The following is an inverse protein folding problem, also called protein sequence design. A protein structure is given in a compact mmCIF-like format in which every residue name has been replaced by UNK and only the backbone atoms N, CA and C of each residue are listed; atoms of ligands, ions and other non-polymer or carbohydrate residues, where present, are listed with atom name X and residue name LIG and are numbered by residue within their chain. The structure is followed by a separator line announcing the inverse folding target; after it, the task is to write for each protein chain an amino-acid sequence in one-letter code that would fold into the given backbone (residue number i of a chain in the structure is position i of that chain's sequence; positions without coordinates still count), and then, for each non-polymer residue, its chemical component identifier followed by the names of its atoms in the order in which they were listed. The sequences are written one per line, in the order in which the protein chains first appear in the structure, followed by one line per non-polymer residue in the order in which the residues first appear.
data_IF_984269719192
#
_entry.id   IF_984269719192
#
_cell.length_a   1.000
_cell.length_b   1.000
_cell.length_c   1.000
_cell.angle_alpha   90.00
_cell.angle_beta   90.00
_cell.angle_gamma   90.00
#
_symmetry.space_group_name_H-M   'P 1'
#
loop_
_entity.id
_entity.type
_entity.pdbx_description
1 polymer ?
#
# COMPACT_ATOMS: atom_id res chain seq x y z
N UNK A 1 14.35 -15.87 3.55
CA UNK A 1 13.54 -14.31 3.15
C UNK A 1 12.34 -14.67 2.39
N UNK A 2 12.39 -15.60 1.06
CA UNK A 2 11.94 -15.90 0.23
C UNK A 2 10.02 -16.31 0.53
N UNK A 3 10.58 -17.58 0.99
CA UNK A 3 8.63 -18.12 1.70
C UNK A 3 8.50 -17.34 2.54
N UNK A 4 8.84 -16.66 3.66
CA UNK A 4 8.23 -15.57 4.85
C UNK A 4 7.81 -14.00 4.10
N UNK A 5 8.49 -13.63 3.07
CA UNK A 5 7.80 -12.85 2.61
C UNK A 5 6.76 -13.18 1.40
N UNK A 6 6.57 -14.06 0.35
CA UNK A 6 5.79 -14.74 -0.31
C UNK A 6 4.11 -15.44 0.38
N UNK A 7 4.66 -15.73 1.95
CA UNK A 7 3.14 -15.74 2.98
C UNK A 7 2.96 -14.34 3.88
N UNK A 8 3.78 -13.15 3.82
CA UNK A 8 2.75 -12.15 3.99
C UNK A 8 2.62 -11.57 3.17
N UNK A 9 3.01 -11.52 1.65
CA UNK A 9 2.52 -10.98 0.49
C UNK A 9 0.79 -11.45 0.05
N UNK A 10 0.73 -12.93 0.32
CA UNK A 10 0.08 -13.37 0.26
C UNK A 10 -1.44 -13.27 1.11
N UNK A 11 -1.02 -13.05 2.57
CA UNK A 11 -2.06 -12.62 3.95
C UNK A 11 -2.32 -11.41 3.81
N UNK A 12 -1.47 -10.30 3.11
CA UNK A 12 -1.96 -9.08 2.68
C UNK A 12 -3.12 -8.74 2.03
N UNK A 13 -2.81 -9.81 1.39
CA UNK A 13 -3.52 -9.57 -0.30
C UNK A 13 -5.03 -9.99 0.04
N UNK A 14 -4.93 -11.23 0.58
CA UNK A 14 -6.04 -11.89 1.12
C UNK A 14 -6.88 -11.04 2.08
N UNK A 15 -6.08 -10.14 3.15
CA UNK A 15 -7.03 -9.61 4.04
C UNK A 15 -7.54 -8.45 3.35
N UNK A 16 -6.67 -7.60 2.76
CA UNK A 16 -7.20 -6.23 1.80
C UNK A 16 -8.31 -7.10 0.92
N UNK A 17 -8.84 -7.84 0.54
CA UNK A 17 -10.00 -8.77 -0.20
C UNK A 17 -11.08 -9.01 0.76
N UNK A 18 -10.82 -9.01 2.31
CA UNK A 18 -12.11 -9.29 2.82
C UNK A 18 -12.59 -7.96 3.29
N UNK A 19 -11.73 -6.77 3.15
CA UNK A 19 -12.24 -5.73 3.33
C UNK A 19 -13.19 -4.76 2.25
N UNK A 20 -13.67 -5.87 1.55
CA UNK A 20 -14.18 -5.10 0.09
C UNK A 20 -15.67 -4.26 0.88
N UNK A 21 -16.17 -2.70 0.87
CA UNK A 21 -17.61 -2.43 1.60
C UNK A 21 -18.22 -3.07 0.07
N UNK A 22 -19.55 -3.53 0.66
CA UNK A 22 -20.81 -4.02 0.49
C UNK A 22 -21.68 -2.54 -0.34
N UNK A 23 -21.06 -1.77 -1.10
CA UNK A 23 -21.98 0.02 -1.22
C UNK A 23 -22.99 -0.69 -1.39
N UNK A 24 -24.91 -0.86 -1.26
CA UNK A 24 -25.70 -0.88 -1.94
C UNK A 24 -26.54 0.29 -2.47
N UNK A 25 -25.31 1.70 -2.54
CA UNK A 25 -25.67 2.94 -2.78
C UNK A 25 -24.65 3.83 -2.97
N UNK A 26 -24.36 3.04 -4.36
CA UNK A 26 -23.42 4.27 -5.61
C UNK A 26 -24.77 5.08 -6.09
N UNK A 27 -25.18 6.29 -5.06
CA UNK A 27 -25.20 7.46 -5.92
C UNK A 27 -24.26 7.76 -6.67
N UNK A 28 -24.41 7.77 -8.16
CA UNK A 28 -24.00 8.92 -9.05
C UNK A 28 -24.17 10.20 -8.72
N UNK A 29 -23.02 10.75 -8.71
CA UNK A 29 -23.30 12.24 -8.29
C UNK A 29 -22.07 12.92 -8.75
N UNK A 30 -22.25 13.53 -9.37
CA UNK A 30 -21.09 14.18 -10.59
C UNK A 30 -20.13 15.11 -9.76
N UNK A 31 -19.71 14.67 -8.70
CA UNK A 31 -18.55 15.44 -7.71
C UNK A 31 -16.96 14.81 -8.88
N UNK A 32 -16.37 16.33 -9.33
CA UNK A 32 -15.22 16.22 -9.85
C UNK A 32 -14.32 15.33 -9.50
N UNK A 33 -14.22 13.36 -9.93
CA UNK A 33 -13.50 12.73 -9.48
C UNK A 33 -12.21 12.82 -8.99
N UNK A 34 -11.69 13.50 -7.83
CA UNK A 34 -10.42 13.61 -6.85
C UNK A 34 -9.48 12.40 -7.23
N UNK A 35 -8.94 12.09 -8.67
CA UNK A 35 -8.31 11.06 -8.92
C UNK A 35 -6.73 11.34 -8.54
N UNK A 36 -6.42 10.80 -7.82
CA UNK A 36 -4.74 10.59 -7.36
C UNK A 36 -4.31 9.41 -8.22
N UNK A 37 -3.24 9.66 -9.32
CA UNK A 37 -2.93 9.01 -10.30
C UNK A 37 -2.02 8.22 -9.66
N UNK A 38 -2.19 6.62 -9.69
CA UNK A 38 -1.05 5.68 -9.55
C UNK A 38 0.20 6.10 -9.70
N UNK A 39 1.50 6.27 -8.97
CA UNK A 39 2.62 6.57 -9.40
C UNK A 39 3.21 5.23 -10.01
N UNK A 40 3.31 5.40 -11.37
CA UNK A 40 3.41 3.96 -11.92
C UNK A 40 5.09 4.38 -12.21
N UNK A 41 4.92 5.67 -12.50
CA UNK A 41 6.72 6.10 -12.71
C UNK A 41 7.78 5.49 -11.70
N UNK A 42 7.13 6.10 -10.07
CA UNK A 42 8.55 5.43 -9.04
C UNK A 42 8.27 3.42 -9.21
N UNK A 43 7.40 3.22 -9.43
CA UNK A 43 7.60 1.94 -9.54
C UNK A 43 8.71 1.11 -10.72
N UNK A 44 8.27 1.73 -11.91
CA UNK A 44 9.55 1.83 -12.99
C UNK A 44 10.34 2.33 -12.62
N UNK A 45 11.00 3.53 -11.46
CA UNK A 45 12.11 3.84 -11.08
C UNK A 45 12.92 2.89 -10.24
N UNK A 46 11.87 2.53 -9.60
CA UNK A 46 12.33 1.21 -8.50
C UNK A 46 12.86 -0.02 -8.94
N UNK A 47 11.99 -0.89 -10.02
CA UNK A 47 12.45 -1.79 -10.71
C UNK A 47 14.12 -1.70 -11.33
N UNK A 48 14.72 -0.66 -11.77
CA UNK A 48 15.52 -0.71 -12.39
C UNK A 48 16.61 -0.17 -11.62
N UNK A 49 16.36 -0.13 -10.10
CA UNK A 49 17.47 0.46 -8.89
C UNK A 49 17.95 -1.08 -8.70
N UNK A 50 18.96 -0.71 -7.48
CA UNK A 50 19.47 -2.01 -6.81
C UNK A 50 18.42 -2.39 -6.11
N UNK A 51 19.37 -3.43 -5.81
CA UNK A 51 18.07 -4.29 -4.95
C UNK A 51 18.20 -3.92 -3.37
N UNK A 52 19.31 -3.23 -3.03
CA UNK A 52 19.07 -2.73 -1.44
C UNK A 52 17.60 -1.20 -1.79
N UNK A 53 18.11 -0.57 -2.98
CA UNK A 53 16.84 0.36 -3.30
C UNK A 53 15.66 0.30 -3.89
N UNK A 54 15.88 -1.58 -4.59
CA UNK A 54 14.09 -2.19 -4.78
C UNK A 54 13.03 -2.07 -3.06
N UNK A 55 14.34 -2.88 -2.09
CA UNK A 55 13.75 -3.09 -1.08
C UNK A 55 13.45 -2.15 -0.29
N UNK A 56 14.71 -1.05 0.07
CA UNK A 56 13.89 0.28 0.45
C UNK A 56 12.78 0.86 -0.16
N UNK A 57 12.62 0.78 -1.21
CA UNK A 57 11.44 1.17 -1.72
C UNK A 57 9.97 0.64 -1.32
N UNK A 58 9.90 -0.69 -1.35
CA UNK A 58 9.42 -1.25 -1.09
C UNK A 58 8.64 -1.15 0.64
N UNK A 59 9.74 -0.88 1.54
CA UNK A 59 9.73 -0.66 2.49
C UNK A 59 8.93 0.45 2.79
N UNK A 60 9.47 1.47 2.36
CA UNK A 60 8.63 2.67 2.32
C UNK A 60 7.05 2.45 2.12
N UNK A 61 6.44 1.56 0.60
CA UNK A 61 5.21 1.66 0.48
C UNK A 61 4.51 1.24 1.71
N UNK A 62 5.12 -0.13 2.25
CA UNK A 62 4.33 -0.80 3.53
C UNK A 62 4.37 0.21 4.66
N UNK A 63 5.16 0.66 5.00
CA UNK A 63 5.22 2.09 6.05
C UNK A 63 4.23 3.41 5.74
N UNK A 64 3.82 3.59 4.39
CA UNK A 64 3.31 4.75 3.96
C UNK A 64 1.55 4.23 4.14
N UNK A 65 1.44 3.04 3.47
CA UNK A 65 0.12 1.65 4.06
C UNK A 65 -0.11 2.03 5.28
N UNK A 66 0.72 1.38 5.92
CA UNK A 66 0.58 1.17 7.77
C UNK A 66 -0.05 2.78 8.20
N UNK A 67 0.35 4.05 8.03
CA UNK A 67 0.29 5.09 8.77
C UNK A 67 -1.46 5.62 7.75
N UNK A 68 -1.44 5.54 6.39
CA UNK A 68 -2.75 5.57 6.05
C UNK A 68 -3.99 5.22 6.51
N UNK A 69 -3.70 3.42 7.00
CA UNK A 69 -4.68 2.72 7.61
C UNK A 69 -4.64 2.98 8.58
N UNK A 70 -4.10 3.79 9.47
CA UNK A 70 -4.43 4.56 10.62
C UNK A 70 -5.08 5.68 11.13
N UNK A 71 -5.92 6.27 10.18
CA UNK A 71 -6.81 7.12 9.70
C UNK A 71 -7.74 6.60 10.17
N UNK A 72 -8.79 7.42 10.47
CA UNK A 72 -10.33 7.15 10.99
C UNK A 72 -11.30 6.32 9.72
N UNK A 73 -10.92 5.47 10.20
CA UNK A 73 -11.73 4.47 8.94
C UNK A 73 -13.10 3.75 9.58
N UNK A 74 -13.44 4.19 10.20
CA UNK A 74 -15.33 3.74 11.19
C UNK A 74 -16.27 3.91 9.96
N UNK A 75 -16.72 4.66 9.16
CA UNK A 75 -17.49 4.64 7.89
C UNK A 75 -17.29 3.35 7.00
N UNK A 76 -15.83 3.11 6.96
CA UNK A 76 -15.50 1.68 5.99
C UNK A 76 -16.38 0.34 6.44
N UNK A 77 -16.70 0.44 7.43
CA UNK A 77 -17.66 -0.87 8.40
C UNK A 77 -16.50 -2.09 8.18
N UNK A 78 -15.05 -1.78 7.96
CA UNK A 78 -14.58 -3.22 8.11
C UNK A 78 -14.15 -3.20 10.10
N UNK A 79 -14.00 -5.02 9.81
CA UNK A 79 -13.72 -5.38 11.26
C UNK A 79 -12.26 -4.96 11.73
N UNK A 80 -12.36 -4.42 12.55
CA UNK A 80 -11.82 -3.81 13.71
C UNK A 80 -10.08 -4.72 13.60
N UNK A 81 -10.26 -6.41 14.23
CA UNK A 81 -9.59 -6.79 13.86
C UNK A 81 -8.67 -7.50 12.64
N UNK A 82 -9.11 -7.15 11.80
CA UNK A 82 -8.81 -7.68 9.89
C UNK A 82 -7.85 -6.79 9.83
N UNK A 83 -8.67 -5.28 10.07
CA UNK A 83 -7.42 -3.92 10.05
C UNK A 83 -6.42 -4.00 11.15
N UNK A 84 -6.23 -4.43 12.00
CA UNK A 84 -5.21 -5.23 12.77
C UNK A 84 -4.40 -5.83 12.60
N UNK A 85 -4.70 -7.14 11.91
CA UNK A 85 -4.06 -7.85 11.79
C UNK A 85 -3.00 -7.68 10.13
N UNK A 86 -4.32 -7.02 9.21
CA UNK A 86 -3.51 -6.34 8.48
C UNK A 86 -2.49 -4.94 8.71
N UNK A 87 -2.63 -4.72 9.44
CA UNK A 87 -1.27 -3.31 9.77
C UNK A 87 -0.08 -4.16 10.37
N UNK A 88 -0.61 -5.03 11.17
CA UNK A 88 0.79 -6.10 11.56
C UNK A 88 1.58 -6.90 11.02
N UNK A 89 0.61 -7.44 9.95
CA UNK A 89 1.45 -8.06 8.40
C UNK A 89 2.24 -7.29 8.39
N UNK A 90 1.78 -6.04 7.84
CA UNK A 90 2.29 -5.28 7.09
C UNK A 90 3.96 -4.65 7.72
N UNK A 91 3.38 -4.10 9.25
CA UNK A 91 4.77 -3.77 9.69
C UNK A 91 5.66 -4.98 10.03
N UNK A 92 5.47 -6.33 10.25
CA UNK A 92 6.07 -7.14 10.23
C UNK A 92 7.13 -7.76 8.88
N UNK A 93 6.18 -7.17 8.20
CA UNK A 93 7.32 -7.48 6.33
C UNK A 93 7.99 -6.07 5.95
N UNK A 94 7.47 -4.86 5.97
CA UNK A 94 8.65 -3.56 6.63
C UNK A 94 9.82 -4.27 7.02
N UNK A 95 9.66 -4.52 8.68
CA UNK A 95 10.82 -4.54 9.27
C UNK A 95 11.70 -5.62 9.17
N UNK A 96 10.81 -6.84 8.05
CA UNK A 96 12.06 -8.15 7.93
C UNK A 96 12.58 -7.74 6.54
N UNK A 97 11.83 -6.95 5.38
CA UNK A 97 12.63 -6.80 4.41
C UNK A 97 13.86 -5.48 4.79
N UNK A 98 13.37 -4.09 6.05
CA UNK A 98 14.31 -3.32 6.21
C UNK A 98 15.77 -3.98 6.83
N UNK A 99 15.60 -4.86 7.70
CA UNK A 99 16.95 -5.88 8.01
C UNK A 99 17.78 -6.68 6.76
N UNK A 100 17.20 -6.67 5.92
CA UNK A 100 18.44 -7.04 4.76
C UNK A 100 18.43 -5.98 3.96
N UNK A 101 18.29 -4.80 3.99
CA UNK A 101 19.36 -3.87 3.28
C UNK A 101 20.73 -3.79 3.88
N UNK A 102 21.40 -3.56 3.64
CA UNK A 102 23.03 -4.23 3.67
C UNK A 102 23.71 -2.66 4.00
N UNK A 103 23.64 -1.86 2.73
CA UNK A 103 23.50 0.00 2.79
C UNK A 103 22.67 0.77 3.46
N UNK A 104 23.33 1.51 4.03
CA UNK A 104 22.45 2.54 4.73
C UNK A 104 21.58 3.05 2.69
N UNK A 105 20.56 2.63 2.48
CA UNK A 105 19.86 3.61 1.37
C UNK A 105 18.83 4.57 2.03
N UNK A 106 19.79 5.71 1.82
CA UNK A 106 19.55 6.78 2.46
C UNK A 106 18.15 7.49 2.16
N UNK A 107 17.66 7.26 0.57
CA UNK A 107 16.49 8.26 -0.48
C UNK A 107 15.35 7.69 -0.16
N UNK A 108 14.69 8.00 0.84
CA UNK A 108 13.63 8.04 0.61
C UNK A 108 12.81 8.56 -0.44
N UNK A 109 11.71 8.32 -0.83
CA UNK A 109 11.40 8.58 -2.34
C UNK A 109 10.00 9.90 -1.53
N UNK A 110 10.81 11.34 -1.72
CA UNK A 110 9.46 12.11 -1.17
C UNK A 110 8.36 12.26 -2.21
N UNK A 111 8.27 12.40 -3.18
CA UNK A 111 7.35 11.91 -4.87
C UNK A 111 6.51 10.97 -3.98
N UNK A 112 7.19 9.78 -3.36
CA UNK A 112 6.36 8.54 -3.04
C UNK A 112 5.35 9.17 -1.48
N UNK A 113 6.03 10.22 -0.92
CA UNK A 113 5.67 10.58 0.30
C UNK A 113 4.19 11.31 -0.21
N UNK A 114 4.52 12.29 -0.88
CA UNK A 114 3.33 13.35 -1.23
C UNK A 114 2.48 12.63 -2.12
N UNK A 115 2.48 11.40 -2.75
CA UNK A 115 1.22 10.58 -3.11
C UNK A 115 0.52 10.12 -2.01
N UNK A 116 0.89 9.05 -1.23
CA UNK A 116 0.74 9.01 0.07
C UNK A 116 -0.56 10.38 1.30
N UNK A 117 0.37 11.30 1.09
CA UNK A 117 -0.46 12.48 1.56
C UNK A 117 -1.45 12.76 0.48
N UNK A 118 -1.20 12.81 -0.20
CA UNK A 118 -2.82 13.20 -1.62
C UNK A 118 -3.53 11.90 -1.41
N UNK A 119 -3.32 10.53 -1.28
CA UNK A 119 -4.41 10.14 -0.75
C UNK A 119 -4.95 10.19 0.24
N UNK A 120 -4.38 10.51 1.56
CA UNK A 120 -4.90 11.09 3.04
C UNK A 120 -5.68 12.17 2.36
N UNK A 121 -4.93 13.19 2.22
CA UNK A 121 -5.73 14.65 1.85
C UNK A 121 -6.91 14.72 1.24
N UNK A 122 -6.73 14.13 0.07
CA UNK A 122 -7.54 14.49 -1.47
C UNK A 122 -8.64 13.65 -1.37
N UNK A 123 -8.28 12.25 -1.23
CA UNK A 123 -9.27 11.33 -1.07
C UNK A 123 -10.42 11.06 -0.13
N UNK A 124 -9.55 10.83 1.31
CA UNK A 124 -10.26 10.57 2.88
C UNK A 124 -10.83 11.79 3.50
N UNK A 125 -9.78 12.97 3.39
CA UNK A 125 -10.25 13.83 4.02
C UNK A 125 -11.45 14.91 3.55
N UNK A 126 -11.06 15.10 2.18
CA UNK A 126 -11.92 16.21 1.45
C UNK A 126 -13.49 15.19 1.00
N UNK A 127 -13.35 13.90 1.24
CA UNK A 127 -14.50 13.20 1.11
C UNK A 127 -15.46 12.84 2.26
N UNK A 128 -14.59 13.11 3.97
CA UNK A 128 -14.87 13.02 5.05
C UNK A 128 -14.98 11.64 5.39
N UNK A 129 -13.58 11.19 5.10
CA UNK A 129 -13.62 9.47 5.26
C UNK A 129 -14.80 8.52 5.26
N UNK A 130 -15.71 9.01 3.79
CA UNK A 130 -16.63 8.52 3.80
C UNK A 130 -16.46 7.03 2.98
N UNK A 131 -17.56 5.61 3.29
CA UNK A 131 -17.22 4.76 2.84
C UNK A 131 -16.81 4.60 1.48
N UNK A 132 -17.18 5.42 0.65
CA UNK A 132 -16.58 6.02 -0.85
C UNK A 132 -15.64 5.88 -0.91
N UNK A 133 -14.71 6.85 -0.43
CA UNK A 133 -13.36 7.04 0.18
C UNK A 133 -12.26 6.24 0.01
N UNK A 134 -12.82 5.77 1.42
CA UNK A 134 -11.91 4.24 1.81
C UNK A 134 -12.03 3.41 0.88
N UNK A 135 -13.06 2.75 0.27
CA UNK A 135 -13.69 1.89 -0.87
C UNK A 135 -12.38 2.16 -2.30
N UNK A 136 -12.16 3.12 -2.42
CA UNK A 136 -10.85 4.32 -3.26
C UNK A 136 -9.86 3.98 -3.20
N UNK A 137 -9.45 4.34 -1.76
CA UNK A 137 -7.71 4.13 -0.99
C UNK A 137 -7.26 2.26 -0.67
N UNK A 138 -8.81 1.87 -0.83
CA UNK A 138 -8.73 0.08 -0.70
C UNK A 138 -8.12 -0.07 -2.14
N UNK A 139 -8.41 0.21 -3.00
CA UNK A 139 -8.00 -0.60 -4.53
C UNK A 139 -6.82 -0.20 -4.84
N UNK A 140 -6.53 0.98 -4.42
CA UNK A 140 -5.27 2.18 -4.44
C UNK A 140 -4.10 0.74 -3.79
N UNK A 141 -4.61 1.09 -2.55
CA UNK A 141 -3.52 0.06 -1.75
C UNK A 141 -3.31 -1.91 -2.88
N UNK A 142 -4.15 -2.13 -2.49
CA UNK A 142 -4.61 -3.22 -2.87
C UNK A 142 -3.33 -3.58 -4.13
N UNK A 143 -3.43 -2.36 -5.26
CA UNK A 143 -2.48 -2.13 -6.65
C UNK A 143 -0.87 -1.80 -5.61
N UNK A 144 -0.77 -1.29 -5.39
CA UNK A 144 0.78 -0.96 -4.08
C UNK A 144 1.03 -2.06 -3.79
N UNK A 145 0.37 -3.31 -3.39
CA UNK A 145 0.97 -4.51 -3.14
C UNK A 145 1.15 -5.45 -3.74
N UNK A 146 0.31 -5.23 -4.62
CA UNK A 146 0.46 -6.39 -5.71
C UNK A 146 1.62 -6.19 -7.15
N UNK A 147 1.70 -4.62 -6.75
CA UNK A 147 3.59 -4.14 -7.08
C UNK A 147 4.63 -4.07 -6.42
N UNK A 148 4.41 -4.34 -5.33
CA UNK A 148 5.62 -4.65 -3.89
C UNK A 148 6.14 -5.62 -4.37
N UNK A 149 4.99 -6.89 -4.43
CA UNK A 149 5.28 -8.26 -4.86
C UNK A 149 5.80 -8.69 -5.85
N UNK A 150 5.61 -7.68 -6.75
CA UNK A 150 6.32 -8.12 -7.94
C UNK A 150 7.77 -7.64 -8.21
N UNK A 151 7.91 -6.49 -7.34
CA UNK A 151 9.29 -6.31 -7.10
C UNK A 151 9.81 -6.95 -6.15
N UNK A 152 9.46 -7.49 -5.14
CA UNK A 152 10.32 -7.87 -4.60
C UNK A 152 11.04 -9.52 -4.91
N UNK A 153 9.64 -10.17 -5.49
CA UNK A 153 9.80 -11.52 -6.83
C UNK A 153 10.48 -11.36 -7.46
N UNK A 154 10.89 -10.28 -7.92
CA UNK A 154 12.05 -10.06 -8.87
C UNK A 154 13.36 -10.26 -8.53
N UNK A 155 13.31 -10.06 -7.40
CA UNK A 155 14.80 -10.48 -6.73
C UNK A 155 14.83 -11.26 -5.99
N UNK A 156 14.09 -12.45 -5.83
CA UNK A 156 14.15 -13.82 -5.73
C UNK A 156 14.26 -14.96 -6.88
N UNK A 157 13.86 -14.29 -7.96
CA UNK A 157 14.50 -14.98 -9.44
C UNK A 157 15.10 -14.21 -10.22
N UNK A 158 16.18 -13.76 -10.09
CA UNK A 158 16.33 -13.00 -10.82
C UNK A 158 16.43 -13.33 -12.23
N UNK A 159 16.75 -14.35 -12.71
CA UNK A 159 16.75 -14.85 -13.96
C UNK A 159 15.68 -15.89 -14.52
N UNK A 160 14.63 -15.24 -16.27
CA UNK A 160 14.50 -16.25 -16.58
C UNK A 160 15.22 -15.72 -18.20
#
# INVERSE_FOLDING_TARGET
MDHKFRQFSKNSLDLIDTMVIDSTHTTVDDEKDVTVTFPDDLYSQASKASDDDKLAFTVQVLKEVVVLFEEDHSSASWQESTVENFLNIMTQQADGLHSCIRNNSHTKSQKLHMYFKRLSHHVLKNKGHSAEAWELVRKEVKTHLQRTDQLVSSLLNPSA
#
